data_IF_825381848415
#
_entry.id   IF_825381848415
#
_cell.length_a   1.000
_cell.length_b   1.000
_cell.length_c   1.000
_cell.angle_alpha   90.00
_cell.angle_beta   90.00
_cell.angle_gamma   90.00
#
_symmetry.space_group_name_H-M   'P 1'
#
loop_
_entity.id
_entity.type
_entity.pdbx_description
1 polymer ?
#
# COMPACT_ATOMS: atom_id res chain seq x y z
N UNK A 1 -25.23 5.23 16.18
CA UNK A 1 -24.28 6.27 14.75
C UNK A 1 -23.18 5.88 15.09
N UNK A 2 -22.38 5.55 13.96
CA UNK A 2 -21.49 4.56 13.57
C UNK A 2 -20.00 5.92 12.91
N UNK A 3 -19.82 6.26 13.52
CA UNK A 3 -18.51 7.10 12.83
C UNK A 3 -16.92 7.18 12.20
N UNK A 4 -16.61 7.07 10.93
CA UNK A 4 -15.78 6.65 10.44
C UNK A 4 -14.15 7.46 10.87
N UNK A 5 -13.07 7.34 11.13
CA UNK A 5 -12.15 8.57 11.26
C UNK A 5 -11.26 7.90 10.77
N UNK A 6 -10.49 8.68 10.20
CA UNK A 6 -9.01 8.09 9.71
C UNK A 6 -7.87 8.36 10.69
N UNK A 7 -6.64 8.04 11.67
CA UNK A 7 -6.18 8.51 12.68
C UNK A 7 -4.92 9.71 11.94
N UNK A 8 -4.17 9.55 11.03
CA UNK A 8 -3.23 10.11 10.03
C UNK A 8 -3.66 10.34 8.98
N UNK A 9 -3.64 12.00 8.26
CA UNK A 9 -4.72 12.04 6.63
C UNK A 9 -3.13 12.07 6.31
N UNK A 10 -2.89 11.16 5.15
CA UNK A 10 -1.92 10.79 4.42
C UNK A 10 -1.62 12.12 3.42
N UNK A 11 -0.92 12.47 2.35
CA UNK A 11 -0.84 13.29 1.37
C UNK A 11 -1.35 12.90 0.47
N UNK A 12 -1.60 11.36 0.26
CA UNK A 12 -2.24 10.74 -0.72
C UNK A 12 -4.09 10.85 -0.17
N UNK A 13 -4.18 10.41 0.72
CA UNK A 13 -5.82 10.97 1.26
C UNK A 13 -6.15 12.26 1.21
N UNK A 14 -5.24 13.21 1.25
CA UNK A 14 -5.49 14.93 0.55
C UNK A 14 -5.91 15.18 -0.67
N UNK A 15 -5.44 14.15 -1.50
CA UNK A 15 -5.12 14.51 -2.67
C UNK A 15 -6.58 13.55 -3.20
N UNK A 16 -7.33 12.62 -2.56
CA UNK A 16 -8.06 12.09 -2.80
C UNK A 16 -9.68 12.76 -2.55
N UNK A 17 -10.60 12.15 -3.20
CA UNK A 17 -11.89 13.01 -3.27
C UNK A 17 -12.57 12.85 -1.64
N UNK A 18 -12.04 11.63 -1.04
CA UNK A 18 -12.70 11.10 0.23
C UNK A 18 -12.65 12.06 1.49
N UNK A 19 -13.78 12.28 2.49
CA UNK A 19 -13.83 13.41 3.26
C UNK A 19 -13.92 11.91 4.48
N UNK A 20 -12.63 12.60 5.64
CA UNK A 20 -12.71 12.04 6.63
C UNK A 20 -14.29 12.19 7.77
N UNK A 21 -14.24 11.59 8.75
CA UNK A 21 -15.52 11.67 9.86
C UNK A 21 -16.66 11.68 9.07
N UNK A 22 -17.18 10.58 8.11
CA UNK A 22 -18.04 9.91 7.73
C UNK A 22 -19.26 9.09 8.98
N UNK A 23 -20.12 9.39 8.84
CA UNK A 23 -21.39 9.37 10.03
C UNK A 23 -22.37 8.27 9.14
N UNK A 24 -22.35 6.46 9.39
CA UNK A 24 -23.02 5.67 8.92
C UNK A 24 -24.27 5.40 10.20
N UNK A 25 -25.62 5.03 9.83
CA UNK A 25 -26.42 4.50 11.06
C UNK A 25 -25.89 3.29 11.56
N UNK A 26 -25.76 2.32 10.73
CA UNK A 26 -25.21 0.47 10.91
C UNK A 26 -23.76 0.35 11.11
N UNK A 27 -23.30 -0.48 12.32
CA UNK A 27 -22.22 -0.75 12.22
C UNK A 27 -21.36 -1.32 10.93
N UNK A 28 -22.67 -2.30 10.45
CA UNK A 28 -22.00 -2.87 9.07
C UNK A 28 -21.70 -2.21 8.04
N UNK A 29 -22.08 -0.90 7.67
CA UNK A 29 -21.97 -0.21 6.54
C UNK A 29 -20.47 1.29 6.89
N UNK A 30 -20.39 1.16 8.69
CA UNK A 30 -18.94 1.81 8.74
C UNK A 30 -17.93 1.20 8.29
N UNK A 31 -18.30 -0.55 8.62
CA UNK A 31 -16.94 -1.17 8.60
C UNK A 31 -16.27 -1.48 7.34
N UNK A 32 -17.93 -1.79 6.49
CA UNK A 32 -17.56 -1.70 5.23
C UNK A 32 -17.00 -0.63 3.99
N UNK A 33 -17.19 1.00 4.40
CA UNK A 33 -17.06 1.48 4.21
C UNK A 33 -15.56 1.66 4.25
N UNK A 34 -15.25 1.80 5.77
CA UNK A 34 -13.74 1.72 6.30
C UNK A 34 -12.96 1.10 5.61
N UNK A 35 -13.00 -0.48 5.16
CA UNK A 35 -12.26 -1.16 4.51
C UNK A 35 -12.52 -1.34 2.83
N UNK A 36 -13.56 -0.88 2.70
CA UNK A 36 -13.03 -0.22 1.03
C UNK A 36 -12.07 0.90 0.78
N UNK A 37 -12.49 1.76 1.75
CA UNK A 37 -11.60 3.02 1.61
C UNK A 37 -10.15 2.54 2.07
N UNK A 38 -9.73 1.95 2.97
CA UNK A 38 -8.70 0.90 2.98
C UNK A 38 -8.08 0.45 1.81
N UNK A 39 -8.78 -0.47 1.46
CA UNK A 39 -8.72 -1.40 0.12
C UNK A 39 -7.94 -0.41 -1.04
N UNK A 40 -8.84 0.54 -1.09
CA UNK A 40 -8.67 1.35 -2.67
C UNK A 40 -7.54 2.07 -2.13
N UNK A 41 -6.99 2.83 -0.97
CA UNK A 41 -5.86 3.12 -0.37
C UNK A 41 -4.64 2.76 -0.77
N UNK A 42 -4.85 1.58 -0.58
CA UNK A 42 -3.67 0.44 -0.39
C UNK A 42 -3.21 0.25 -2.54
N UNK A 43 -4.70 0.04 -3.14
CA UNK A 43 -4.32 -0.29 -4.36
C UNK A 43 -4.12 0.56 -5.22
N UNK A 44 -4.27 1.80 -4.80
CA UNK A 44 -4.56 2.89 -6.21
C UNK A 44 -3.66 4.07 -5.46
N UNK A 45 -3.50 4.31 -4.31
CA UNK A 45 -2.82 5.50 -3.80
C UNK A 45 -1.36 5.58 -3.23
N UNK A 46 -1.44 4.48 -2.51
CA UNK A 46 -0.23 4.70 -1.78
C UNK A 46 0.44 3.41 -1.86
N UNK A 47 0.99 2.57 -2.76
CA UNK A 47 1.63 1.58 -2.87
C UNK A 47 3.15 1.56 -1.86
N UNK A 48 3.32 2.39 -1.19
CA UNK A 48 4.26 2.67 0.32
C UNK A 48 3.54 2.20 1.81
N UNK A 49 2.25 2.76 1.63
CA UNK A 49 1.32 3.16 3.04
C UNK A 49 0.43 2.26 3.04
N UNK A 50 0.37 1.38 4.10
CA UNK A 50 -0.47 0.30 4.47
C UNK A 50 -1.74 0.86 5.43
N UNK A 51 -3.20 0.86 4.66
CA UNK A 51 -4.26 1.56 5.35
C UNK A 51 -4.63 -0.21 6.03
N UNK A 52 -5.38 0.14 7.22
CA UNK A 52 -6.19 -0.86 8.25
C UNK A 52 -7.53 -0.44 9.10
N UNK A 53 -8.51 -0.76 8.48
CA UNK A 53 -9.52 -0.64 9.09
C UNK A 53 -9.46 -1.51 10.27
N UNK A 54 -9.83 -0.82 11.61
CA UNK A 54 -10.05 -1.08 12.85
C UNK A 54 -11.27 -0.63 13.56
N UNK A 55 -11.95 -1.62 14.35
CA UNK A 55 -12.87 -0.55 15.25
C UNK A 55 -12.34 0.09 16.31
N UNK A 56 -12.75 1.02 16.67
CA UNK A 56 -12.09 1.77 17.67
C UNK A 56 -13.45 1.46 19.17
N UNK A 57 -12.87 1.96 20.11
CA UNK A 57 -14.02 2.28 21.52
C UNK A 57 -14.88 2.95 21.48
N UNK A 58 -16.42 1.65 21.04
CA UNK A 58 -17.78 1.81 21.37
C UNK A 58 -17.77 2.22 20.06
N UNK A 59 -18.62 3.49 19.46
CA UNK A 59 -19.88 3.29 17.97
C UNK A 59 -18.47 4.16 17.53
N UNK A 60 -17.38 4.13 17.29
CA UNK A 60 -16.12 5.02 16.00
C UNK A 60 -15.72 3.85 15.45
N UNK A 61 -15.12 3.88 14.36
CA UNK A 61 -13.83 3.30 13.30
C UNK A 61 -12.83 3.93 13.10
N UNK A 62 -11.54 3.50 13.37
CA UNK A 62 -10.68 4.25 13.35
C UNK A 62 -9.82 3.30 11.81
N UNK A 63 -9.29 4.18 11.29
CA UNK A 63 -8.31 3.79 10.10
C UNK A 63 -7.10 3.75 10.30
N UNK A 64 -6.12 3.35 10.62
CA UNK A 64 -4.75 3.29 10.88
C UNK A 64 -4.21 3.07 9.54
N UNK A 65 -2.69 3.95 9.67
CA UNK A 65 -2.10 3.76 8.45
C UNK A 65 -0.23 3.61 9.21
N UNK A 66 -0.18 2.68 8.59
CA UNK A 66 1.14 2.12 8.66
C UNK A 66 2.23 2.74 7.40
N UNK A 67 3.68 2.35 7.74
CA UNK A 67 4.34 2.75 6.92
C UNK A 67 4.70 1.15 5.92
N UNK A 68 4.72 1.00 4.85
CA UNK A 68 5.78 -0.29 4.48
C UNK A 68 6.89 0.23 4.24
N UNK A 69 7.76 -0.38 4.94
CA UNK A 69 9.06 -0.26 4.97
C UNK A 69 9.57 -0.82 3.57
N UNK A 70 9.22 -2.30 3.39
CA UNK A 70 9.51 -2.69 2.10
C UNK A 70 8.90 -2.24 1.19
N UNK A 71 7.77 -1.61 1.17
CA UNK A 71 7.74 -0.89 -0.62
C UNK A 71 8.14 0.28 -1.06
N UNK A 72 9.11 1.21 0.31
CA UNK A 72 10.03 2.25 -0.50
C UNK A 72 11.16 1.43 -0.48
N UNK A 73 11.56 1.53 -2.00
CA UNK A 73 12.67 0.72 -2.59
C UNK A 73 13.89 1.41 -1.91
N UNK A 74 13.98 2.22 -0.90
CA UNK A 74 15.64 2.08 -0.40
C UNK A 74 16.09 0.91 -0.72
N UNK A 75 16.54 0.71 -1.76
CA UNK A 75 17.77 -0.24 -2.00
C UNK A 75 19.01 0.71 -1.02
N UNK A 76 19.57 0.30 -0.34
CA UNK A 76 20.75 1.01 0.19
C UNK A 76 21.26 1.04 -0.81
N UNK A 77 21.64 2.40 -0.97
CA UNK A 77 22.26 2.64 -2.35
C UNK A 77 23.79 2.34 -1.20
N UNK A 78 23.99 1.23 -1.92
CA UNK A 78 25.62 1.04 -1.91
C UNK A 78 26.24 1.48 -3.32
N UNK A 79 26.63 3.18 -2.87
CA UNK A 79 28.05 3.17 -3.75
C UNK A 79 28.63 1.92 -3.76
N UNK A 80 28.86 0.97 -4.67
CA UNK A 80 29.80 0.33 -5.05
C UNK A 80 30.60 0.88 -5.75
N UNK A 81 31.06 2.30 -5.48
CA UNK A 81 32.89 2.80 -5.60
C UNK A 81 33.64 2.16 -5.54
N UNK A 82 33.54 0.73 -6.15
CA UNK A 82 34.70 -0.22 -6.67
C UNK A 82 34.40 -0.45 -7.70
N UNK A 83 35.51 0.05 -8.49
CA UNK A 83 35.29 -0.52 -9.69
C UNK A 83 35.24 -1.97 -10.82
N UNK A 84 34.27 -2.28 -10.73
CA UNK A 84 34.12 -3.50 -11.52
C UNK A 84 34.10 -3.46 -13.23
N UNK A 85 35.01 -2.81 -13.83
CA UNK A 85 35.18 -3.86 -14.78
C UNK A 85 34.27 -5.02 -15.09
N UNK A 86 34.12 -4.78 -16.32
CA UNK A 86 33.52 -6.33 -17.49
C UNK A 86 32.78 -7.57 -17.25
N UNK A 87 31.63 -8.02 -17.89
CA UNK A 87 31.60 -7.94 -19.25
C UNK A 87 30.35 -8.00 -19.51
N UNK A 88 29.82 -7.71 -20.56
CA UNK A 88 28.36 -7.86 -21.65
C UNK A 88 28.82 -9.34 -22.02
N UNK A 89 27.87 -10.37 -21.59
CA UNK A 89 27.84 -11.38 -22.01
C UNK A 89 26.46 -12.76 -21.49
N UNK A 90 25.43 -11.83 -22.34
CA UNK A 90 24.28 -12.40 -23.10
C UNK A 90 24.66 -13.09 -24.51
N UNK A 91 25.38 -14.80 -23.36
CA UNK A 91 25.41 -15.70 -24.88
C UNK A 91 24.09 -16.56 -24.85
N UNK A 92 23.67 -16.21 -25.90
CA UNK A 92 22.01 -16.73 -26.53
C UNK A 92 22.83 -17.98 -27.08
N UNK A 93 22.57 -19.31 -25.86
CA UNK A 93 22.54 -20.64 -25.98
C UNK A 93 21.57 -21.09 -26.58
N UNK A 94 21.13 -21.59 -28.06
CA UNK A 94 19.85 -22.07 -28.61
C UNK A 94 20.19 -23.24 -28.63
N UNK A 95 19.63 -24.20 -27.66
CA UNK A 95 19.76 -25.80 -27.96
C UNK A 95 18.72 -26.93 -27.08
N UNK A 96 17.62 -27.08 -27.43
CA UNK A 96 17.56 -28.16 -28.96
C UNK A 96 17.29 -29.50 -27.89
N UNK A 97 15.78 -30.39 -28.73
CA UNK A 97 15.42 -31.65 -28.69
C UNK A 97 14.05 -31.41 -28.92
N UNK A 98 13.71 -31.88 -29.88
CA UNK A 98 13.35 -32.86 -30.77
C UNK A 98 13.02 -34.37 -30.00
N UNK A 99 12.34 -35.00 -29.78
CA UNK A 99 11.82 -36.03 -29.91
C UNK A 99 10.31 -36.58 -30.73
N UNK A 100 10.90 -37.70 -31.23
CA UNK A 100 9.87 -38.07 -32.70
C UNK A 100 8.56 -38.82 -31.59
#
# INVERSE_FOLDING_TARGET
>A
MYTVQMEQECGCFKKSEYTNNMTFETQQDAYKYATTVAELMNEEFCGTHNFTAQKGDGDYFLITVAINPEAVGITPHVSCDVGCSATDKWSLESNGKSNK
#
